data_IF_553300866957
#
_entry.id   IF_553300866957
#
_cell.length_a   1.000
_cell.length_b   1.000
_cell.length_c   1.000
_cell.angle_alpha   90.00
_cell.angle_beta   90.00
_cell.angle_gamma   90.00
#
_symmetry.space_group_name_H-M   'P 1'
#
loop_
_entity.id
_entity.type
_entity.pdbx_description
1 polymer ?
#
# COMPACT_ATOMS: atom_id res chain seq x y z
N UNK A 1 -6.82 27.45 -2.29
CA UNK A 1 -6.62 28.46 -2.94
C UNK A 1 -4.90 29.36 -2.05
N UNK A 2 -4.31 29.27 -3.59
CA UNK A 2 -3.02 29.94 -2.99
C UNK A 2 -3.41 31.30 -2.51
N UNK A 3 -2.94 31.36 -1.45
CA UNK A 3 -2.55 32.54 -0.17
C UNK A 3 -1.35 33.65 -0.71
N UNK A 4 -1.80 34.67 -0.56
CA UNK A 4 -0.48 35.83 -0.55
C UNK A 4 0.15 35.69 0.19
N UNK A 5 0.29 35.35 1.50
CA UNK A 5 1.17 34.60 2.35
C UNK A 5 2.07 33.63 2.47
N UNK A 6 1.38 32.46 1.77
CA UNK A 6 1.79 31.51 1.35
C UNK A 6 2.93 32.05 0.13
N UNK A 7 2.75 32.89 -0.73
CA UNK A 7 3.25 33.06 -1.89
C UNK A 7 4.67 33.59 -1.64
N UNK A 8 4.70 34.19 -0.20
CA UNK A 8 5.80 35.66 0.62
C UNK A 8 6.30 34.35 1.26
N UNK A 9 5.65 33.50 2.36
CA UNK A 9 6.94 32.44 2.83
C UNK A 9 7.28 30.96 1.85
N UNK A 10 7.29 31.12 0.76
CA UNK A 10 7.48 30.52 -0.25
C UNK A 10 9.29 30.74 -1.13
N UNK A 11 9.10 32.80 -0.93
CA UNK A 11 9.57 33.26 -1.22
C UNK A 11 11.09 33.69 -0.40
N UNK A 12 10.58 33.47 0.80
CA UNK A 12 11.46 33.90 2.18
C UNK A 12 12.10 32.53 2.31
N UNK A 13 11.31 31.51 2.10
CA UNK A 13 12.25 30.18 2.07
C UNK A 13 12.84 29.76 1.41
N UNK A 14 12.92 30.38 -0.23
CA UNK A 14 14.05 30.36 -1.69
C UNK A 14 15.30 31.23 -1.30
N UNK A 15 14.79 32.34 -0.31
CA UNK A 15 15.84 33.02 -0.26
C UNK A 15 16.88 32.92 1.51
N UNK A 16 16.35 32.12 1.55
CA UNK A 16 17.09 32.00 3.49
C UNK A 16 18.21 30.95 3.15
N UNK A 17 19.32 30.71 4.35
CA UNK A 17 20.12 29.35 3.88
C UNK A 17 19.66 28.02 4.04
N UNK A 18 18.32 27.87 5.08
CA UNK A 18 17.91 26.89 5.56
C UNK A 18 17.61 25.31 4.65
N UNK A 19 18.81 24.71 4.67
CA UNK A 19 19.23 23.52 3.62
C UNK A 19 18.06 21.94 3.52
N UNK A 20 17.22 22.39 4.72
CA UNK A 20 15.92 21.37 4.78
C UNK A 20 14.91 21.23 4.21
N UNK A 21 14.29 20.27 3.59
CA UNK A 21 13.01 20.42 2.98
C UNK A 21 11.79 21.22 4.14
N UNK A 22 10.83 22.08 3.39
CA UNK A 22 9.85 22.51 3.78
C UNK A 22 8.35 21.87 3.19
N UNK A 23 7.46 21.30 4.01
CA UNK A 23 6.59 20.97 3.54
C UNK A 23 5.29 22.24 3.78
N UNK A 24 4.57 21.96 2.62
CA UNK A 24 3.20 23.11 2.71
C UNK A 24 2.28 22.78 3.11
N UNK A 25 1.23 22.84 3.70
CA UNK A 25 -0.12 22.21 3.40
C UNK A 25 -1.07 23.32 3.17
N UNK A 26 -1.60 23.11 2.07
CA UNK A 26 -2.85 23.49 1.00
C UNK A 26 -4.17 22.77 1.18
N UNK A 27 -4.85 21.81 1.36
CA UNK A 27 -5.50 21.27 1.93
C UNK A 27 -5.23 20.52 3.13
N UNK A 28 -6.40 19.73 3.55
CA UNK A 28 -6.57 18.80 4.93
C UNK A 28 -5.76 17.74 4.03
N UNK A 29 -5.89 17.30 3.21
CA UNK A 29 -5.13 16.06 2.08
C UNK A 29 -4.34 16.47 1.22
N UNK A 30 -3.79 17.53 1.23
CA UNK A 30 -3.21 18.13 -0.42
C UNK A 30 -1.43 18.60 0.34
N UNK A 31 -0.41 18.54 0.55
CA UNK A 31 0.83 18.86 0.84
C UNK A 31 1.72 19.00 -0.54
N UNK A 32 2.54 20.08 -0.75
CA UNK A 32 3.91 19.58 -1.40
C UNK A 32 4.89 20.28 -0.55
N UNK A 33 6.33 19.40 -0.97
CA UNK A 33 7.57 19.73 -0.06
C UNK A 33 8.53 20.42 -1.20
N UNK A 34 9.22 21.67 -0.83
CA UNK A 34 10.42 22.55 -1.21
C UNK A 34 11.20 21.96 -0.93
N UNK A 35 12.50 21.51 -1.81
CA UNK A 35 13.56 21.11 -1.74
C UNK A 35 14.28 22.32 -2.14
N UNK A 36 15.58 22.68 -1.59
CA UNK A 36 16.34 23.14 -2.42
C UNK A 36 17.85 22.19 -2.53
N UNK A 37 18.34 22.48 -3.63
CA UNK A 37 20.01 21.65 -4.40
C UNK A 37 20.15 22.48 -4.95
N UNK A 38 21.19 21.80 -5.29
CA UNK A 38 22.89 22.20 -6.14
C UNK A 38 22.71 21.76 -6.93
N UNK A 39 21.96 20.56 -7.60
CA UNK A 39 21.79 19.82 -9.18
C UNK A 39 21.38 21.09 -10.10
N UNK A 40 22.01 20.80 -11.26
CA UNK A 40 21.86 21.97 -11.72
C UNK A 40 20.25 21.15 -13.05
N UNK A 41 20.39 19.85 -12.87
CA UNK A 41 19.06 19.31 -13.75
C UNK A 41 18.74 18.64 -12.51
N UNK A 42 17.09 18.03 -13.57
CA UNK A 42 16.57 17.10 -12.70
C UNK A 42 16.95 15.95 -13.24
N UNK A 43 17.71 15.18 -13.96
CA UNK A 43 17.91 13.91 -13.84
C UNK A 43 19.60 13.94 -12.76
N UNK A 44 19.99 14.74 -12.77
CA UNK A 44 21.50 14.81 -11.68
C UNK A 44 20.90 14.95 -10.66
N UNK A 45 19.50 15.46 -10.36
CA UNK A 45 18.97 15.69 -8.67
C UNK A 45 18.59 13.96 -8.94
N UNK A 46 17.59 13.37 -9.34
CA UNK A 46 17.51 11.69 -9.37
C UNK A 46 18.30 11.00 -9.13
N UNK A 47 19.53 11.20 -10.02
CA UNK A 47 20.21 10.52 -9.97
C UNK A 47 20.91 10.25 -8.41
N UNK A 48 21.25 11.35 -7.69
CA UNK A 48 21.84 11.21 -6.40
C UNK A 48 20.86 10.27 -5.33
N UNK A 49 19.76 10.45 -5.50
CA UNK A 49 18.80 9.30 -4.87
C UNK A 49 18.79 7.98 -5.24
N UNK A 50 19.96 7.58 -6.03
CA UNK A 50 20.64 5.94 -6.24
C UNK A 50 21.57 5.93 -7.19
N UNK A 51 22.56 5.97 -6.34
CA UNK A 51 23.88 5.55 -6.99
C UNK A 51 23.83 4.17 -7.73
N UNK A 52 23.24 3.76 -8.97
CA UNK A 52 23.19 3.13 -9.88
C UNK A 52 23.14 3.29 -11.18
N UNK A 53 24.49 2.63 -11.63
CA UNK A 53 25.60 2.96 -12.69
C UNK A 53 23.65 3.16 -14.09
N UNK A 54 24.28 4.35 -15.21
CA UNK A 54 23.47 4.19 -15.74
C UNK A 54 22.86 2.49 -16.95
N UNK A 55 23.80 1.67 -17.01
CA UNK A 55 23.01 0.42 -17.10
C UNK A 55 22.41 -0.05 -16.43
N UNK A 56 22.24 -0.06 -15.50
CA UNK A 56 21.03 -1.11 -14.29
C UNK A 56 20.07 -0.12 -14.44
N UNK A 57 19.58 0.93 -14.91
CA UNK A 57 18.48 1.82 -15.04
C UNK A 57 17.94 1.33 -16.49
N UNK A 58 18.10 0.58 -17.31
CA UNK A 58 17.97 -0.03 -18.43
C UNK A 58 17.16 -1.58 -18.24
N UNK A 59 17.98 -2.06 -17.27
CA UNK A 59 17.80 -3.17 -16.94
C UNK A 59 16.54 -2.97 -15.44
N UNK A 60 16.81 -2.05 -14.35
CA UNK A 60 15.82 -1.99 -13.58
C UNK A 60 14.45 -1.78 -14.10
N UNK A 61 14.37 -0.96 -15.44
CA UNK A 61 13.10 -0.81 -16.09
C UNK A 61 12.40 -1.93 -16.75
N UNK A 62 13.58 -2.34 -17.37
CA UNK A 62 13.05 -3.96 -17.98
C UNK A 62 12.29 -4.71 -16.73
N UNK A 63 13.10 -5.10 -15.81
CA UNK A 63 12.51 -6.17 -14.55
C UNK A 63 11.39 -5.17 -13.84
N UNK A 64 11.12 -4.16 -14.25
CA UNK A 64 9.17 -3.84 -13.76
C UNK A 64 8.67 -3.89 -14.47
N UNK A 65 8.96 -3.96 -16.15
CA UNK A 65 7.82 -3.63 -16.99
C UNK A 65 7.60 -5.69 -16.94
N UNK A 66 8.58 -6.32 -17.04
CA UNK A 66 8.43 -7.73 -17.10
C UNK A 66 7.59 -8.30 -15.33
N UNK A 67 7.83 -7.60 -14.46
CA UNK A 67 6.96 -7.90 -13.59
C UNK A 67 5.81 -7.23 -13.33
N UNK A 68 5.70 -6.42 -14.30
CA UNK A 68 4.03 -5.61 -14.10
C UNK A 68 3.37 -6.92 -15.61
N UNK A 69 3.94 -7.17 -16.05
CA UNK A 69 3.36 -7.77 -17.11
C UNK A 69 2.81 -9.37 -17.04
N UNK A 70 3.74 -9.97 -16.01
CA UNK A 70 3.75 -11.22 -14.85
C UNK A 70 2.27 -10.94 -14.45
N UNK A 71 2.23 -10.05 -13.41
CA UNK A 71 1.02 -9.44 -12.71
C UNK A 71 -0.34 -9.64 -13.37
N UNK A 72 -0.17 -8.72 -14.77
CA UNK A 72 -1.46 -8.80 -15.21
C UNK A 72 -1.64 -9.63 -16.22
N UNK A 73 -1.04 -11.00 -16.01
CA UNK A 73 -0.97 -12.13 -16.96
C UNK A 73 -2.52 -13.24 -16.54
N UNK A 74 -3.14 -13.18 -17.56
CA UNK A 74 -4.55 -13.65 -17.46
C UNK A 74 -4.07 -15.28 -17.62
N UNK A 75 -4.09 -15.66 -15.70
CA UNK A 75 -4.25 -16.83 -15.94
C UNK A 75 -4.98 -17.36 -14.32
N UNK A 76 -6.34 -17.77 -15.03
CA UNK A 76 -7.62 -18.05 -14.43
C UNK A 76 -6.91 -19.27 -13.34
N UNK A 77 -7.14 -19.21 -12.26
CA UNK A 77 -7.36 -19.96 -10.96
C UNK A 77 -6.86 -19.40 -9.66
N UNK A 78 -6.98 -20.68 -8.86
CA UNK A 78 -6.28 -20.10 -7.24
C UNK A 78 -5.23 -19.54 -7.08
N UNK A 79 -5.13 -18.16 -6.23
CA UNK A 79 -3.89 -17.78 -5.96
C UNK A 79 -4.03 -17.63 -4.43
N UNK A 80 -2.76 -18.35 -3.75
CA UNK A 80 -2.21 -17.56 -2.38
C UNK A 80 -1.33 -16.51 -2.57
N UNK A 81 -2.50 -15.14 -2.03
CA UNK A 81 -1.98 -13.65 -2.30
C UNK A 81 -1.58 -13.28 -0.55
N UNK A 82 -0.63 -12.43 -0.08
CA UNK A 82 -0.39 -12.21 0.51
C UNK A 82 0.38 -11.02 0.68
N UNK A 83 -0.70 -9.80 2.07
CA UNK A 83 -0.31 -8.63 1.37
C UNK A 83 0.35 -7.50 3.46
N UNK A 84 1.39 -7.01 3.21
CA UNK A 84 1.63 -6.51 4.29
C UNK A 84 1.05 -4.64 4.28
N UNK A 85 0.24 -4.41 5.27
CA UNK A 85 -0.45 -3.28 4.86
C UNK A 85 -0.21 -2.60 6.25
N UNK A 86 -0.29 -1.02 6.35
CA UNK A 86 -0.40 -0.38 7.46
C UNK A 86 -1.85 -0.45 7.87
N UNK A 87 -2.10 -0.83 9.29
CA UNK A 87 -3.46 -0.97 9.54
C UNK A 87 -3.36 0.12 10.43
N UNK A 88 -4.92 0.92 10.42
CA UNK A 88 -4.61 2.14 11.36
C UNK A 88 -5.40 1.42 12.34
N UNK A 89 -4.79 1.89 14.10
CA UNK A 89 -5.42 0.87 15.23
C UNK A 89 -5.57 2.55 16.48
N UNK A 90 -6.95 2.71 16.88
CA UNK A 90 -7.14 3.60 18.21
C UNK A 90 -6.54 3.19 19.19
N UNK A 91 -5.45 4.34 19.59
CA UNK A 91 -5.10 4.06 21.02
C UNK A 91 -6.07 4.10 21.83
N UNK A 92 -6.21 3.12 23.02
CA UNK A 92 -7.75 3.16 23.89
C UNK A 92 -7.33 4.25 24.77
N UNK A 93 -8.32 5.17 25.46
CA UNK A 93 -8.28 6.26 26.28
C UNK A 93 -7.73 7.77 25.45
N UNK A 94 -7.35 7.62 24.18
CA UNK A 94 -7.25 8.96 23.49
C UNK A 94 -7.73 8.92 22.01
N UNK A 95 -7.64 10.31 21.72
CA UNK A 95 -8.32 10.40 20.35
C UNK A 95 -6.95 10.29 19.40
N UNK A 96 -6.21 9.49 19.69
CA UNK A 96 -5.10 9.81 18.75
C UNK A 96 -5.29 7.91 18.18
N UNK A 97 -4.30 8.07 16.98
CA UNK A 97 -4.44 6.53 16.03
C UNK A 97 -2.96 6.42 15.82
N UNK A 98 -2.49 5.04 15.69
CA UNK A 98 -1.17 4.57 15.44
C UNK A 98 -1.73 3.78 14.36
N UNK A 99 -0.28 3.68 13.19
CA UNK A 99 -0.07 2.56 12.04
C UNK A 99 0.43 1.57 12.65
N UNK A 100 0.07 0.03 12.12
CA UNK A 100 0.84 -1.27 12.52
C UNK A 100 1.01 -1.89 10.93
N UNK A 101 1.87 -2.32 11.07
CA UNK A 101 2.07 -3.34 10.12
C UNK A 101 1.33 -4.40 10.44
N UNK A 102 0.31 -5.01 9.55
CA UNK A 102 -0.44 -6.02 9.57
C UNK A 102 -0.31 -6.91 8.42
N UNK A 103 0.08 -7.95 8.50
CA UNK A 103 -0.25 -9.14 7.55
C UNK A 103 -1.26 -9.89 7.14
N UNK A 104 -1.90 -10.41 6.21
CA UNK A 104 -3.06 -10.54 5.56
C UNK A 104 -2.40 -11.77 4.84
N UNK A 105 -3.09 -13.10 4.30
CA UNK A 105 -2.84 -13.89 3.36
C UNK A 105 -3.89 -14.53 3.72
N UNK A 106 -4.99 -14.71 2.20
CA UNK A 106 -5.69 -15.59 1.84
C UNK A 106 -5.50 -16.14 0.07
N UNK A 107 -6.09 -17.52 0.59
CA UNK A 107 -6.72 -18.06 -0.93
C UNK A 107 -7.34 -17.48 -1.21
N UNK A 108 -7.49 -16.95 -2.98
CA UNK A 108 -8.34 -15.89 -3.62
C UNK A 108 -8.61 -16.86 -5.11
N UNK A 109 -9.83 -17.13 -5.44
CA UNK A 109 -9.81 -17.56 -7.21
C UNK A 109 -9.96 -16.01 -7.95
N UNK A 110 -9.39 -15.73 -8.72
CA UNK A 110 -8.57 -14.62 -9.53
C UNK A 110 -8.41 -15.22 -11.02
N UNK A 111 -8.63 -14.32 -11.72
CA UNK A 111 -8.25 -14.39 -12.98
C UNK A 111 -6.54 -14.05 -13.84
N UNK A 112 -6.26 -13.22 -12.70
CA UNK A 112 -4.66 -12.76 -12.49
C UNK A 112 -4.17 -12.27 -11.32
N UNK A 113 -2.79 -12.34 -10.73
CA UNK A 113 -2.19 -11.52 -10.07
C UNK A 113 -2.73 -10.43 -9.35
N UNK A 114 -2.66 -9.30 -10.28
CA UNK A 114 -3.19 -8.21 -10.27
C UNK A 114 -4.96 -8.18 -9.09
N UNK A 115 -5.88 -9.50 -10.24
CA UNK A 115 -7.37 -9.45 -9.80
C UNK A 115 -7.35 -10.07 -7.98
N UNK A 116 -6.31 -10.76 -8.29
CA UNK A 116 -6.03 -11.17 -6.58
C UNK A 116 -5.79 -10.27 -5.67
N UNK A 117 -4.81 -9.16 -5.73
CA UNK A 117 -5.05 -8.26 -5.11
C UNK A 117 -5.41 -7.46 -5.15
N UNK A 118 -6.40 -7.11 -5.98
CA UNK A 118 -7.85 -5.90 -5.97
C UNK A 118 -8.76 -6.44 -5.06
N UNK A 119 -9.23 -8.37 -5.01
CA UNK A 119 -10.28 -8.55 -4.19
C UNK A 119 -9.25 -8.81 -2.86
N UNK A 120 -8.21 -9.17 -2.56
CA UNK A 120 -8.03 -9.26 -1.19
C UNK A 120 -8.07 -7.61 -0.93
N UNK A 121 -7.36 -6.44 -1.33
CA UNK A 121 -7.62 -5.10 -0.99
C UNK A 121 -9.56 -4.55 -0.61
N UNK A 122 -9.97 -5.02 -1.63
CA UNK A 122 -11.43 -4.76 -1.38
C UNK A 122 -11.96 -5.10 -0.26
N UNK A 123 -11.68 -6.67 0.05
CA UNK A 123 -12.09 -7.74 0.99
C UNK A 123 -11.70 -6.90 2.40
N UNK A 124 -10.27 -6.20 2.58
CA UNK A 124 -10.17 -5.76 3.52
C UNK A 124 -10.39 -4.25 3.78
N UNK A 125 -10.65 -3.67 2.82
CA UNK A 125 -11.58 -2.27 2.88
C UNK A 125 -13.12 -2.41 3.55
N UNK A 126 -13.67 -3.44 2.94
CA UNK A 126 -15.38 -4.16 3.66
C UNK A 126 -15.34 -4.41 5.01
N UNK A 127 -14.02 -5.04 5.70
CA UNK A 127 -14.15 -5.51 7.31
C UNK A 127 -14.09 -4.30 8.13
N UNK A 128 -15.22 -4.59 8.55
CA UNK A 128 -15.51 -3.84 9.78
C UNK A 128 -14.41 -3.18 10.54
N UNK A 129 -13.38 -4.02 11.24
CA UNK A 129 -12.37 -4.04 11.76
C UNK A 129 -11.01 -3.20 11.35
N UNK A 130 -11.15 -2.76 9.80
CA UNK A 130 -10.05 -2.12 9.52
C UNK A 130 -10.28 -0.59 9.43
N UNK A 131 -9.82 0.17 9.58
CA UNK A 131 -10.18 2.04 9.84
C UNK A 131 -9.84 1.51 8.26
N UNK A 132 -10.97 3.14 7.52
CA UNK A 132 -10.82 3.53 6.47
C UNK A 132 -9.69 4.29 6.00
N UNK A 133 -8.68 4.66 6.58
CA UNK A 133 -7.26 5.52 6.94
C UNK A 133 -6.37 4.43 6.75
N UNK A 134 -6.43 3.33 6.98
CA UNK A 134 -5.75 1.99 6.68
C UNK A 134 -4.33 2.19 5.31
N UNK A 135 -3.24 2.18 4.87
CA UNK A 135 -2.67 2.10 4.12
C UNK A 135 -2.59 1.01 3.52
N UNK A 136 -2.60 0.66 2.15
CA UNK A 136 -2.36 -0.34 1.46
C UNK A 136 -1.07 -0.23 0.60
N UNK A 137 -0.28 -1.37 0.27
CA UNK A 137 0.31 -0.99 -0.64
C UNK A 137 0.08 -1.19 -2.33
N UNK A 138 1.21 -0.57 -2.65
CA UNK A 138 0.60 -1.14 -4.27
C UNK A 138 1.20 -2.21 -4.74
N UNK A 139 0.19 -3.11 -5.59
CA UNK A 139 0.31 -4.34 -5.95
C UNK A 139 1.52 -4.62 -6.97
N UNK A 140 2.30 -3.57 -6.98
CA UNK A 140 3.54 -4.33 -7.94
C UNK A 140 4.96 -3.92 -6.77
N UNK A 141 4.58 -3.23 -5.44
CA UNK A 141 5.67 -3.41 -4.41
C UNK A 141 5.97 -4.56 -3.89
N UNK A 142 6.81 -4.36 -3.01
CA UNK A 142 7.56 -5.96 -2.97
C UNK A 142 6.22 -6.62 -1.20
N UNK A 143 5.97 -5.56 -0.41
CA UNK A 143 4.50 -5.64 0.44
C UNK A 143 3.47 -6.68 -0.06
N UNK A 144 2.92 -6.93 -1.43
CA UNK A 144 2.19 -8.10 -1.65
C UNK A 144 3.06 -9.28 -2.41
N UNK A 145 3.07 -10.51 -2.21
CA UNK A 145 3.38 -11.71 -2.97
C UNK A 145 2.34 -12.31 -3.71
N UNK A 146 2.54 -13.26 -4.02
CA UNK A 146 1.64 -14.10 -4.60
C UNK A 146 2.10 -15.58 -5.18
N UNK A 147 1.13 -16.35 -5.09
CA UNK A 147 1.61 -18.11 -6.12
C UNK A 147 0.40 -18.43 -6.33
N UNK A 148 0.57 -18.80 -7.84
CA UNK A 148 -0.18 -19.66 -8.85
C UNK A 148 -0.49 -20.90 -8.25
N UNK A 149 -1.72 -21.81 -7.66
CA UNK A 149 -1.78 -22.75 -6.95
C UNK A 149 -2.55 -23.10 -8.01
N UNK A 150 -3.07 -23.21 -8.97
CA UNK A 150 -3.89 -24.36 -9.90
C UNK A 150 -5.55 -23.63 -10.01
N UNK A 151 -6.52 -24.58 -10.58
CA UNK A 151 -7.53 -24.82 -10.82
C UNK A 151 -8.67 -25.28 -9.17
N UNK A 152 -7.25 -25.95 -8.51
CA UNK A 152 -8.10 -26.69 -6.89
C UNK A 152 -7.34 -25.98 -6.13
N UNK A 153 -7.92 -25.70 -4.74
CA UNK A 153 -7.25 -25.45 -3.52
C UNK A 153 -6.65 -26.80 -3.03
N UNK A 154 -5.36 -26.72 -2.81
CA UNK A 154 -4.79 -28.09 -1.79
C UNK A 154 -5.97 -28.33 -0.62
N UNK A 155 -5.82 -29.36 -0.79
CA UNK A 155 -6.78 -30.38 -0.44
C UNK A 155 -6.59 -30.21 1.29
N UNK A 156 -5.45 -29.62 1.86
CA UNK A 156 -4.57 -29.65 3.25
C UNK A 156 -5.00 -28.00 3.33
N UNK A 157 -5.38 -27.27 2.97
CA UNK A 157 -5.74 -25.50 4.11
C UNK A 157 -6.57 -26.25 4.53
N UNK A 158 -6.55 -26.10 5.65
CA UNK A 158 -7.24 -26.34 7.21
C UNK A 158 -8.04 -25.15 7.52
N UNK A 159 -9.44 -24.91 6.48
CA UNK A 159 -10.57 -24.20 6.87
C UNK A 159 -9.85 -24.02 8.35
N UNK A 160 -9.74 -22.85 8.44
CA UNK A 160 -9.81 -21.63 9.73
C UNK A 160 -10.98 -22.55 11.21
N UNK A 161 -11.07 -23.71 11.35
CA UNK A 161 -12.08 -24.32 12.32
C UNK A 161 -12.30 -22.81 13.69
N UNK A 162 -13.58 -22.65 13.67
CA UNK A 162 -13.29 -21.09 14.48
C UNK A 162 -12.78 -22.32 16.28
N UNK A 163 -12.07 -21.45 16.33
CA UNK A 163 -11.84 -21.96 17.75
C UNK A 163 -13.04 -21.71 18.65
N UNK A 164 -13.32 -23.26 19.75
CA UNK A 164 -14.71 -23.12 20.43
C UNK A 164 -13.54 -21.81 21.41
N UNK A 165 -13.72 -20.35 20.97
CA UNK A 165 -13.69 -19.62 22.73
C UNK A 165 -14.88 -20.03 23.17
N UNK A 166 -14.62 -21.18 24.30
CA UNK A 166 -15.17 -21.25 25.45
C UNK A 166 -16.13 -20.06 26.25
N UNK A 167 -17.37 -19.89 26.64
CA UNK A 167 -17.82 -19.15 27.09
C UNK A 167 -18.00 -17.64 26.85
N UNK A 168 -19.31 -16.90 25.66
CA UNK A 168 -20.36 -16.61 26.65
C UNK A 168 -21.53 -15.95 25.26
N UNK A 169 -22.61 -16.08 25.47
CA UNK A 169 -23.58 -16.01 24.54
C UNK A 169 -24.46 -15.36 23.90
N UNK A 170 -24.48 -15.20 23.05
CA UNK A 170 -25.71 -14.94 22.02
C UNK A 170 -25.82 -15.17 20.59
N UNK A 171 -26.35 -15.83 20.08
CA UNK A 171 -26.76 -16.66 18.64
C UNK A 171 -27.88 -15.83 18.29
N UNK A 172 -27.86 -14.79 17.47
CA UNK A 172 -28.72 -15.49 16.45
C UNK A 172 -28.46 -14.98 14.56
N UNK A 173 -28.47 -16.26 14.49
CA UNK A 173 -27.78 -16.66 13.16
C UNK A 173 -28.69 -16.15 12.28
N UNK A 174 -28.37 -15.50 11.31
CA UNK A 174 -28.57 -15.39 9.59
C UNK A 174 -27.25 -15.42 8.53
N UNK A 175 -26.99 -16.25 8.18
CA UNK A 175 -25.88 -16.27 6.81
C UNK A 175 -26.64 -15.81 5.80
N UNK A 176 -25.65 -14.81 4.94
CA UNK A 176 -26.14 -14.23 4.03
C UNK A 176 -25.20 -14.79 2.63
N UNK A 177 -25.55 -15.23 1.74
CA UNK A 177 -25.49 -15.79 0.29
C UNK A 177 -26.44 -14.31 0.00
N UNK A 178 -25.97 -13.62 -1.57
CA UNK A 178 -26.41 -12.21 -2.10
C UNK A 178 -25.32 -11.00 -2.43
#
# INVERSE_FOLDING_TARGET
MITPALVADIKDYAASDMPYPKRYKVRPRIYFILIKTVAQTLAEFKMNKKAAPVNEVTEAQARKETKLNQLNSIQPGWYEGAIVFKRVIPIPGTSKFQYQDTRFSAYVKADSAQHCYERIVDHLKNRQDVDLRSQFPSSKGNSYTYRFIGDSLPENVAVPQPSPVADSPIFDGEFYEG
#
